data_IF_482703875188
#
_entry.id   IF_482703875188
#
_cell.length_a   1.000
_cell.length_b   1.000
_cell.length_c   1.000
_cell.angle_alpha   90.00
_cell.angle_beta   90.00
_cell.angle_gamma   90.00
#
_symmetry.space_group_name_H-M   'P 1'
#
loop_
_entity.id
_entity.type
_entity.pdbx_description
1 polymer ?
#
# COMPACT_ATOMS: atom_id res chain seq x y z
N UNK A 1 0.92 -8.02 -43.58
CA UNK A 1 0.16 -6.50 -43.08
C UNK A 1 -0.97 -7.73 -41.42
N UNK A 2 -2.09 -7.76 -41.93
CA UNK A 2 -3.02 -8.64 -41.20
C UNK A 2 -3.14 -9.18 -39.79
N UNK A 3 -1.39 -9.92 -39.86
CA UNK A 3 -1.07 -10.86 -38.68
C UNK A 3 -0.17 -10.09 -37.83
N UNK A 4 0.45 -9.07 -38.04
CA UNK A 4 0.95 -8.34 -37.40
C UNK A 4 0.22 -7.64 -36.03
N UNK A 5 -1.07 -6.90 -37.04
CA UNK A 5 -2.15 -6.10 -36.67
C UNK A 5 -3.05 -6.95 -35.53
N UNK A 6 -3.50 -8.59 -35.59
CA UNK A 6 -3.68 -9.58 -35.06
C UNK A 6 -2.70 -9.58 -33.60
N UNK A 7 -1.89 -9.58 -33.79
CA UNK A 7 -0.66 -9.57 -32.56
C UNK A 7 -0.45 -8.41 -31.51
N UNK A 8 -0.39 -7.19 -32.09
CA UNK A 8 -0.97 -5.94 -31.08
C UNK A 8 -2.12 -6.26 -30.71
N UNK A 9 -3.02 -5.78 -31.66
CA UNK A 9 -4.61 -5.94 -30.69
C UNK A 9 -4.79 -6.97 -29.59
N UNK A 10 -3.98 -8.41 -29.89
CA UNK A 10 -4.10 -9.56 -28.82
C UNK A 10 -3.55 -8.86 -27.48
N UNK A 11 -2.58 -8.33 -27.74
CA UNK A 11 -0.83 -7.75 -26.52
C UNK A 11 -2.31 -6.52 -25.70
N UNK A 12 -2.72 -5.74 -26.60
CA UNK A 12 -3.50 -4.68 -25.66
C UNK A 12 -4.56 -5.31 -25.23
N UNK A 13 -5.33 -6.26 -25.41
CA UNK A 13 -6.12 -7.25 -25.03
C UNK A 13 -6.08 -7.51 -23.41
N UNK A 14 -4.39 -8.26 -23.62
CA UNK A 14 -3.61 -8.82 -22.70
C UNK A 14 -3.66 -7.52 -21.69
N UNK A 15 -2.96 -6.74 -21.92
CA UNK A 15 -2.46 -5.47 -21.19
C UNK A 15 -3.76 -4.40 -20.41
N UNK A 16 -4.69 -5.12 -20.76
CA UNK A 16 -5.94 -4.60 -20.51
C UNK A 16 -6.47 -4.69 -19.15
N UNK A 17 -6.50 -6.46 -19.65
CA UNK A 17 -6.89 -7.56 -18.81
C UNK A 17 -5.96 -7.15 -17.24
N UNK A 18 -5.00 -6.82 -17.50
CA UNK A 18 -3.52 -7.02 -16.21
C UNK A 18 -3.85 -5.16 -15.43
N UNK A 19 -4.45 -4.63 -16.46
CA UNK A 19 -5.13 -3.12 -15.39
C UNK A 19 -6.21 -3.33 -14.89
N UNK A 20 -7.12 -4.02 -15.27
CA UNK A 20 -8.20 -4.45 -14.10
C UNK A 20 -8.11 -5.27 -13.10
N UNK A 21 -6.95 -6.24 -13.64
CA UNK A 21 -6.76 -7.09 -12.51
C UNK A 21 -6.30 -6.07 -10.83
N UNK A 22 -5.09 -5.23 -11.57
CA UNK A 22 -4.57 -4.24 -11.06
C UNK A 22 -5.39 -3.85 -10.02
N UNK A 23 -6.35 -2.60 -10.67
CA UNK A 23 -7.61 -1.74 -10.55
C UNK A 23 -8.72 -2.87 -9.19
N UNK A 24 -8.59 -3.94 -9.51
CA UNK A 24 -9.48 -4.82 -8.83
C UNK A 24 -8.46 -5.15 -7.57
N UNK A 25 -7.35 -5.28 -7.41
CA UNK A 25 -6.15 -5.39 -6.53
C UNK A 25 -6.68 -4.41 -5.55
N UNK A 26 -5.91 -2.70 -6.39
CA UNK A 26 -5.85 -1.59 -5.71
C UNK A 26 -7.21 -1.34 -4.98
N UNK A 27 -8.35 -1.39 -5.08
CA UNK A 27 -9.74 -1.46 -4.62
C UNK A 27 -9.96 -2.41 -3.22
N UNK A 28 -9.32 -3.20 -3.25
CA UNK A 28 -9.73 -4.72 -2.17
C UNK A 28 -8.36 -4.10 -1.02
N UNK A 29 -6.97 -3.57 -1.49
CA UNK A 29 -6.04 -3.23 -0.69
C UNK A 29 -6.30 -1.68 -0.26
N UNK A 30 -7.01 -1.01 -0.59
CA UNK A 30 -7.50 0.36 0.00
C UNK A 30 -8.56 -0.01 0.90
N UNK A 31 -10.18 -0.83 0.41
CA UNK A 31 -10.76 -0.94 1.58
C UNK A 31 -10.45 -1.91 2.41
N UNK A 32 -9.43 -2.78 2.65
CA UNK A 32 -9.15 -3.36 3.42
C UNK A 32 -8.73 -2.43 4.50
N UNK A 33 -7.80 -1.61 4.03
CA UNK A 33 -6.58 -0.24 4.79
C UNK A 33 -7.69 0.48 5.80
N UNK A 34 -8.77 1.12 4.80
CA UNK A 34 -9.66 1.91 5.40
C UNK A 34 -10.47 1.57 6.39
N UNK A 35 -11.47 -0.15 6.04
CA UNK A 35 -12.12 -0.73 7.17
C UNK A 35 -11.15 -1.49 8.64
N UNK A 36 -9.87 -1.53 8.61
CA UNK A 36 -9.66 -1.58 9.44
C UNK A 36 -9.11 -0.36 10.20
N UNK A 37 -8.67 0.44 9.90
CA UNK A 37 -8.52 1.95 11.02
C UNK A 37 -9.66 2.47 11.42
N UNK A 38 -10.63 2.67 10.57
CA UNK A 38 -11.91 2.81 10.84
C UNK A 38 -12.69 1.79 11.98
N UNK A 39 -12.56 0.49 12.46
CA UNK A 39 -13.31 -0.24 13.06
C UNK A 39 -12.07 0.41 14.12
N UNK A 40 -11.26 0.32 14.45
CA UNK A 40 -10.48 0.69 15.75
C UNK A 40 -10.58 3.01 16.26
N UNK A 41 -10.88 3.44 15.07
CA UNK A 41 -11.19 4.62 15.49
C UNK A 41 -12.71 4.66 16.21
N UNK A 42 -13.76 3.61 15.15
CA UNK A 42 -15.01 3.91 15.94
C UNK A 42 -15.22 3.20 16.83
N UNK A 43 -14.06 2.11 17.55
CA UNK A 43 -14.40 1.24 18.33
C UNK A 43 -14.93 -0.37 18.06
N UNK A 44 -15.24 -0.42 16.80
CA UNK A 44 -16.13 -1.61 16.55
C UNK A 44 -15.35 -2.71 15.42
N UNK A 45 -15.65 -3.50 16.77
CA UNK A 45 -14.79 -5.02 15.76
C UNK A 45 -15.84 -6.03 15.14
N UNK A 46 -17.03 -5.49 14.51
CA UNK A 46 -17.82 -6.18 13.79
C UNK A 46 -16.83 -6.61 12.39
N UNK A 47 -15.94 -5.69 12.03
CA UNK A 47 -15.23 -6.18 10.33
C UNK A 47 -14.46 -6.96 10.91
N UNK A 48 -13.88 -7.09 11.66
CA UNK A 48 -12.37 -7.20 11.47
C UNK A 48 -12.03 -8.89 11.12
N UNK A 49 -13.00 -9.83 11.72
CA UNK A 49 -13.09 -11.02 11.42
C UNK A 49 -12.83 -11.47 9.69
N UNK A 50 -14.25 -10.09 9.10
CA UNK A 50 -13.98 -10.25 7.58
C UNK A 50 -12.89 -9.62 6.87
N UNK A 51 -12.23 -8.27 7.35
CA UNK A 51 -11.07 -8.30 6.67
C UNK A 51 -10.13 -9.04 7.02
N UNK A 52 -9.86 -9.61 7.84
CA UNK A 52 -9.10 -10.91 7.62
C UNK A 52 -8.90 -12.09 7.16
N UNK A 53 -10.27 -12.30 6.59
CA UNK A 53 -10.87 -13.38 6.08
C UNK A 53 -10.39 -13.03 4.42
N UNK A 54 -10.71 -11.56 4.23
CA UNK A 54 -10.68 -11.36 2.35
C UNK A 54 -9.63 -10.94 2.10
N UNK A 55 -8.25 -10.81 3.06
CA UNK A 55 -7.04 -11.01 2.67
C UNK A 55 -6.38 -12.39 1.46
N UNK A 56 -7.54 -13.40 2.02
CA UNK A 56 -7.41 -14.64 0.87
C UNK A 56 -7.46 -14.28 -0.46
N UNK A 57 -8.45 -12.97 -0.76
CA UNK A 57 -9.27 -12.37 -2.06
C UNK A 57 -7.67 -12.34 -3.00
N UNK A 58 -6.58 -11.38 -1.91
CA UNK A 58 -6.19 -10.38 -2.69
C UNK A 58 -4.59 -11.48 -2.92
N UNK A 59 -4.57 -12.40 -2.24
CA UNK A 59 -3.46 -13.52 -2.21
C UNK A 59 -3.52 -13.98 -3.98
N UNK A 60 -5.26 -14.72 -4.30
CA UNK A 60 -5.17 -15.38 -4.88
C UNK A 60 -5.76 -14.64 -6.32
N UNK A 61 -5.99 -13.56 -6.39
CA UNK A 61 -5.74 -12.40 -7.42
C UNK A 61 -4.59 -11.88 -8.02
N UNK A 62 -3.46 -11.85 -6.61
CA UNK A 62 -2.05 -11.69 -7.22
C UNK A 62 -1.74 -13.18 -8.15
N UNK A 63 -1.85 -14.70 -7.23
CA UNK A 63 -1.56 -15.39 -7.87
C UNK A 63 -1.85 -15.58 -9.24
N UNK A 64 -3.37 -15.57 -9.66
CA UNK A 64 -3.87 -15.06 -11.40
C UNK A 64 -3.33 -13.98 -11.65
N UNK A 65 -2.69 -13.19 -10.99
CA UNK A 65 -1.93 -12.23 -12.12
C UNK A 65 -0.97 -12.76 -12.69
N UNK A 66 -0.04 -13.13 -11.63
CA UNK A 66 1.19 -14.00 -11.97
C UNK A 66 0.90 -14.87 -12.76
N UNK A 67 0.38 -16.01 -12.86
CA UNK A 67 -0.14 -17.12 -13.93
C UNK A 67 -0.09 -16.48 -15.21
N UNK A 68 -0.94 -14.79 -15.39
CA UNK A 68 -1.53 -14.67 -16.73
C UNK A 68 -0.22 -13.63 -17.26
N UNK A 69 0.86 -13.10 -16.78
CA UNK A 69 1.97 -12.41 -16.55
C UNK A 69 3.11 -13.70 -17.30
N UNK A 70 3.16 -14.58 -16.84
CA UNK A 70 4.06 -15.50 -17.42
C UNK A 70 3.22 -15.78 -19.04
N UNK A 71 1.83 -16.61 -19.24
CA UNK A 71 1.47 -16.70 -20.30
C UNK A 71 1.38 -15.71 -21.57
N UNK A 72 1.33 -14.29 -20.90
CA UNK A 72 1.81 -13.13 -21.83
C UNK A 72 3.48 -13.20 -22.44
N UNK A 73 3.66 -13.38 -21.15
CA UNK A 73 5.77 -13.61 -21.83
C UNK A 73 5.92 -14.74 -22.91
N UNK A 74 5.13 -16.05 -22.72
CA UNK A 74 5.10 -17.37 -23.54
C UNK A 74 4.89 -17.17 -24.56
N UNK A 75 3.22 -16.48 -24.61
CA UNK A 75 2.80 -16.44 -26.20
C UNK A 75 3.04 -15.18 -27.04
N UNK A 76 3.53 -13.90 -26.16
CA UNK A 76 3.69 -12.88 -27.06
C UNK A 76 5.13 -12.07 -26.78
N UNK A 77 5.76 -13.16 -26.36
CA UNK A 77 7.23 -12.50 -26.32
C UNK A 77 7.54 -11.19 -26.77
N UNK A 78 6.97 -10.14 -25.47
CA UNK A 78 6.80 -8.81 -25.53
C UNK A 78 8.32 -8.65 -25.41
N UNK A 79 8.97 -7.13 -25.89
CA UNK A 79 10.33 -6.55 -26.19
C UNK A 79 9.88 -5.09 -26.02
N UNK A 80 11.10 -4.95 -24.94
CA UNK A 80 11.45 -3.51 -24.67
C UNK A 80 10.74 -2.75 -23.51
N UNK A 81 10.06 -1.67 -23.89
CA UNK A 81 8.68 -1.40 -23.52
C UNK A 81 7.80 -1.89 -22.72
N UNK A 82 7.29 -3.27 -24.23
CA UNK A 82 6.29 -3.89 -23.40
C UNK A 82 6.65 -4.95 -22.33
N UNK A 83 7.36 -5.81 -22.28
CA UNK A 83 8.47 -6.42 -21.69
C UNK A 83 8.50 -5.68 -20.10
N UNK A 84 8.68 -4.35 -19.94
CA UNK A 84 8.94 -3.84 -18.93
C UNK A 84 7.33 -3.60 -18.44
N UNK A 85 6.24 -3.59 -19.26
CA UNK A 85 4.93 -3.06 -18.62
C UNK A 85 4.58 -4.53 -17.51
N UNK A 86 4.99 -5.19 -18.83
CA UNK A 86 4.30 -6.92 -17.84
C UNK A 86 5.33 -6.78 -16.50
N UNK A 87 6.25 -6.80 -16.57
CA UNK A 87 7.29 -6.82 -15.42
C UNK A 87 7.04 -6.05 -14.03
N UNK A 88 6.65 -5.08 -14.42
CA UNK A 88 5.93 -3.91 -13.59
C UNK A 88 5.21 -4.28 -13.34
N UNK A 89 3.79 -4.75 -14.04
CA UNK A 89 2.50 -5.15 -13.20
C UNK A 89 2.66 -6.41 -12.77
N UNK A 90 3.27 -7.02 -12.68
CA UNK A 90 3.92 -8.05 -11.55
C UNK A 90 4.76 -7.88 -10.19
N UNK A 91 5.26 -6.31 -9.80
CA UNK A 91 5.82 -6.22 -8.65
C UNK A 91 4.66 -5.36 -8.62
N UNK A 92 3.97 -4.41 -9.04
CA UNK A 92 2.98 -4.00 -8.49
C UNK A 92 1.45 -4.73 -8.10
N UNK A 93 1.64 -5.77 -8.57
CA UNK A 93 0.54 -6.45 -7.78
C UNK A 93 1.06 -7.78 -6.39
N UNK A 94 2.33 -7.45 -6.34
CA UNK A 94 3.16 -8.27 -5.03
C UNK A 94 2.97 -7.01 -4.06
N UNK A 95 3.17 -6.13 -4.29
CA UNK A 95 3.27 -4.68 -3.63
C UNK A 95 1.99 -4.26 -3.47
N UNK A 96 0.40 -4.58 -3.74
CA UNK A 96 -1.13 -4.24 -3.37
C UNK A 96 -1.28 -5.62 -2.56
N UNK A 97 -0.53 -6.77 -3.16
CA UNK A 97 -0.40 -8.10 -1.87
C UNK A 97 -0.10 -7.44 -0.40
N UNK A 98 1.28 -6.81 -0.51
CA UNK A 98 1.85 -6.45 0.67
C UNK A 98 0.93 -5.42 1.68
N UNK A 99 0.11 -4.65 0.40
CA UNK A 99 -0.54 -3.21 1.64
C UNK A 99 -1.86 -4.34 2.24
N UNK A 100 -2.32 -5.01 1.64
CA UNK A 100 -3.28 -6.07 1.97
C UNK A 100 -3.27 -6.98 3.32
N UNK A 101 -1.93 -7.23 3.59
CA UNK A 101 -1.23 -8.21 4.65
C UNK A 101 -0.93 -7.03 5.63
N UNK A 102 -0.49 -6.14 5.91
CA UNK A 102 -0.27 -4.77 6.40
C UNK A 102 -1.83 -3.97 6.83
N UNK A 103 -2.45 -4.50 6.42
CA UNK A 103 -4.05 -3.95 6.73
C UNK A 103 -4.75 -5.07 7.30
N UNK A 104 -4.73 -6.57 7.08
CA UNK A 104 -4.62 -7.54 7.87
C UNK A 104 -4.14 -7.72 9.30
N UNK A 105 -2.87 -7.23 9.37
CA UNK A 105 -1.60 -7.29 10.47
C UNK A 105 -2.69 -5.89 11.46
N UNK A 106 -3.00 -5.03 10.92
CA UNK A 106 -3.83 -3.94 11.43
C UNK A 106 -5.03 -4.32 12.27
N UNK A 107 -5.84 -5.05 11.81
CA UNK A 107 -6.86 -5.48 12.00
C UNK A 107 -6.68 -6.72 12.93
N UNK A 108 -6.01 -7.08 12.95
CA UNK A 108 -5.01 -8.49 14.33
C UNK A 108 -5.11 -7.62 14.96
N UNK A 109 -4.47 -6.43 15.62
CA UNK A 109 -3.59 -5.43 16.32
C UNK A 109 -5.10 -4.96 17.23
N UNK A 110 -5.97 -4.76 16.13
CA UNK A 110 -7.40 -3.93 16.79
C UNK A 110 -8.06 -5.07 17.74
N UNK A 111 -8.37 -5.76 17.37
CA UNK A 111 -8.83 -7.08 18.12
C UNK A 111 -8.29 -7.20 19.55
N UNK A 112 -6.52 -7.24 19.86
CA UNK A 112 -6.69 -6.63 21.27
C UNK A 112 -6.50 -5.57 21.69
N UNK A 113 -6.22 -4.14 21.23
CA UNK A 113 -6.89 -3.19 21.19
C UNK A 113 -8.67 -2.87 21.84
N UNK A 114 -9.33 -3.14 20.89
CA UNK A 114 -10.64 -3.17 21.63
C UNK A 114 -11.25 -4.41 22.58
N UNK A 115 -10.81 -5.01 23.04
CA UNK A 115 -10.92 -5.81 24.14
C UNK A 115 -10.84 -5.41 25.20
N UNK A 116 -9.94 -3.93 25.16
CA UNK A 116 -9.17 -3.05 26.57
C UNK A 116 -9.96 -1.51 26.59
N UNK A 117 -9.88 -1.08 27.36
CA UNK A 117 -9.99 0.86 27.75
C UNK A 117 -9.20 1.15 27.06
N UNK A 118 -9.32 2.01 25.77
CA UNK A 118 -8.44 2.82 24.46
C UNK A 118 -8.26 4.21 25.39
N UNK A 119 -7.63 4.29 26.28
CA UNK A 119 -7.44 5.84 26.06
C UNK A 119 -6.18 6.72 25.42
N UNK A 120 -6.25 7.21 23.94
CA UNK A 120 -5.28 7.99 23.75
C UNK A 120 -5.85 9.01 22.88
N UNK A 121 -5.11 10.15 22.80
CA UNK A 121 -4.94 10.78 22.13
C UNK A 121 -4.64 11.39 20.24
N UNK A 122 -4.50 9.66 20.01
CA UNK A 122 -3.47 9.65 19.02
C UNK A 122 -4.27 9.23 17.82
N UNK A 123 -5.69 8.44 18.06
CA UNK A 123 -6.40 8.32 16.73
C UNK A 123 -6.71 9.17 15.66
N UNK A 124 -6.91 10.27 16.09
CA UNK A 124 -7.24 12.00 15.11
C UNK A 124 -5.87 11.57 14.01
N UNK A 125 -4.77 11.14 14.43
CA UNK A 125 -3.28 11.78 13.73
C UNK A 125 -3.12 9.97 13.22
N UNK A 126 -3.70 8.82 13.41
CA UNK A 126 -3.41 7.49 13.15
C UNK A 126 -4.62 7.71 11.48
N UNK A 127 -6.08 8.52 12.02
CA UNK A 127 -7.19 8.80 11.15
C UNK A 127 -6.91 9.53 9.69
N UNK A 128 -5.75 10.65 9.97
CA UNK A 128 -4.52 11.24 9.46
C UNK A 128 -3.96 10.83 8.48
N UNK A 129 -2.88 9.97 8.69
CA UNK A 129 -2.11 8.76 8.46
C UNK A 129 -2.54 8.31 7.32
N UNK A 130 -4.11 7.27 7.62
CA UNK A 130 -4.58 6.62 6.82
C UNK A 130 -5.05 7.29 5.73
N UNK A 131 -5.57 8.41 6.10
CA UNK A 131 -6.08 9.40 4.67
C UNK A 131 -5.60 9.43 3.72
N UNK A 132 -4.30 10.05 4.22
CA UNK A 132 -2.88 10.23 3.45
C UNK A 132 -2.43 9.54 2.67
N UNK A 133 -2.11 8.25 2.91
CA UNK A 133 -1.34 7.01 2.48
C UNK A 133 -2.42 6.30 0.92
N UNK A 134 -4.25 6.23 1.77
CA UNK A 134 -4.78 6.10 1.13
C UNK A 134 -5.60 6.91 -0.46
N UNK A 135 -4.98 8.65 -0.33
CA UNK A 135 -4.62 9.38 -1.19
C UNK A 135 -3.87 9.07 -2.19
N UNK A 136 -2.50 8.40 -1.76
CA UNK A 136 -1.65 8.35 -2.38
C UNK A 136 -1.25 7.24 -3.21
N UNK A 137 -2.49 6.36 -2.51
CA UNK A 137 -2.62 5.19 -3.27
C UNK A 137 -3.55 5.41 -4.39
N UNK A 138 -4.30 6.21 -4.44
CA UNK A 138 -5.52 6.37 -5.54
C UNK A 138 -4.71 7.25 -6.44
N UNK A 139 -3.55 7.95 -5.88
CA UNK A 139 -3.02 9.09 -7.36
C UNK A 139 -1.89 7.86 -7.95
N UNK A 140 -1.31 6.73 -7.14
CA UNK A 140 -0.39 5.76 -7.79
C UNK A 140 -1.05 5.19 -8.89
N UNK A 141 -2.34 4.64 -8.39
CA UNK A 141 -3.10 3.44 -9.18
C UNK A 141 -3.53 4.57 -10.46
N UNK A 142 -3.87 5.69 -10.54
CA UNK A 142 -4.24 6.37 -12.03
C UNK A 142 -3.03 6.84 -12.43
N UNK A 143 -2.06 7.46 -11.78
CA UNK A 143 -0.93 7.41 -12.35
C UNK A 143 0.09 6.24 -13.40
N UNK A 144 -0.81 4.92 -12.91
CA UNK A 144 -0.21 3.42 -13.13
C UNK A 144 -0.46 3.71 -14.36
N UNK A 145 -2.06 3.86 -14.53
CA UNK A 145 -2.92 3.62 -15.80
C UNK A 145 -1.78 4.59 -16.54
N UNK A 146 -1.96 5.20 -16.41
CA UNK A 146 -1.48 6.69 -17.88
C UNK A 146 -0.08 7.04 -18.16
N UNK A 147 0.74 5.84 -16.92
CA UNK A 147 2.05 6.12 -16.77
C UNK A 147 2.53 7.37 -16.97
N UNK A 148 2.19 7.83 -15.69
CA UNK A 148 2.30 9.59 -15.32
C UNK A 148 3.79 9.68 -14.78
N UNK A 149 4.99 9.45 -15.17
CA UNK A 149 5.84 9.80 -13.70
C UNK A 149 5.74 11.26 -13.49
N UNK A 150 5.54 12.22 -13.66
CA UNK A 150 5.24 13.73 -12.73
C UNK A 150 4.64 13.20 -11.43
N UNK A 151 3.38 12.54 -11.63
CA UNK A 151 1.83 12.38 -10.69
C UNK A 151 2.98 11.23 -9.61
N UNK A 152 3.93 10.25 -10.05
CA UNK A 152 4.81 9.22 -9.36
C UNK A 152 5.44 10.26 -8.29
N UNK A 153 6.27 11.08 -9.26
CA UNK A 153 7.39 11.56 -7.76
C UNK A 153 6.53 12.55 -6.96
N UNK A 154 5.21 13.64 -7.26
CA UNK A 154 4.55 13.70 -6.16
C UNK A 154 4.05 12.92 -5.38
N UNK A 155 3.85 12.01 -5.54
CA UNK A 155 3.53 10.35 -4.59
C UNK A 155 4.49 10.52 -3.84
N UNK A 156 6.06 9.68 -4.29
CA UNK A 156 7.25 9.84 -3.55
C UNK A 156 7.43 10.99 -2.50
N UNK A 157 7.05 12.22 -3.03
CA UNK A 157 7.22 13.93 -2.18
C UNK A 157 6.40 13.89 -0.60
N UNK A 158 5.12 13.14 -1.27
CA UNK A 158 4.02 13.30 -0.56
C UNK A 158 4.55 12.30 0.96
N UNK A 159 4.84 11.42 0.47
CA UNK A 159 5.13 9.96 1.82
C UNK A 159 6.15 11.06 3.12
N UNK A 160 6.80 11.71 2.44
CA UNK A 160 7.44 12.94 3.74
C UNK A 160 6.43 13.21 4.99
N UNK A 161 5.40 13.30 4.35
CA UNK A 161 4.62 14.00 5.59
C UNK A 161 3.83 13.11 6.24
N UNK A 162 3.53 11.92 5.87
CA UNK A 162 3.35 10.84 6.15
C UNK A 162 4.41 10.01 7.68
N UNK A 163 5.56 9.73 7.10
CA UNK A 163 6.78 9.85 7.67
C UNK A 163 7.17 10.98 9.20
N UNK A 164 6.40 12.28 8.53
CA UNK A 164 6.64 12.96 10.28
C UNK A 164 5.78 13.00 10.98
N UNK A 165 4.44 11.81 10.37
CA UNK A 165 3.47 12.03 11.37
C UNK A 165 3.25 11.02 11.74
N UNK A 166 4.06 10.34 11.31
CA UNK A 166 4.34 8.61 11.99
C UNK A 166 5.54 8.92 13.80
N UNK A 167 6.21 9.80 12.96
CA UNK A 167 7.18 10.17 14.16
C UNK A 167 6.68 10.99 15.43
N UNK A 168 5.76 11.81 15.34
CA UNK A 168 4.93 12.64 16.25
C UNK A 168 4.16 11.30 17.01
N UNK A 169 3.41 10.87 15.89
CA UNK A 169 2.52 9.11 16.78
C UNK A 169 3.45 8.68 17.56
N UNK A 170 4.57 8.27 17.40
CA UNK A 170 5.49 7.59 17.95
C UNK A 170 5.81 8.11 19.54
N UNK A 171 6.19 9.05 19.51
CA UNK A 171 6.87 10.24 20.46
C UNK A 171 5.54 9.93 21.30
N UNK A 172 4.67 10.69 20.76
CA UNK A 172 3.25 10.82 21.85
C UNK A 172 2.42 9.75 22.39
N UNK A 173 2.95 8.59 21.70
CA UNK A 173 2.55 7.23 21.93
C UNK A 173 3.50 6.34 23.55
N UNK A 174 4.73 7.18 23.14
CA UNK A 174 5.71 6.93 24.46
C UNK A 174 5.44 7.48 25.35
N UNK A 175 5.12 8.97 25.55
CA UNK A 175 4.78 9.48 26.40
C UNK A 175 3.58 9.40 27.39
N UNK A 176 2.78 8.80 26.85
CA UNK A 176 1.30 8.50 27.31
C UNK A 176 1.14 6.86 27.91
N UNK A 177 2.46 6.18 27.31
CA UNK A 177 2.94 4.77 27.93
C UNK A 177 4.00 5.61 29.39
N UNK A 178 4.37 6.37 29.40
CA UNK A 178 5.22 6.84 30.47
C UNK A 178 4.52 7.16 31.55
N UNK A 179 3.39 7.93 31.68
CA UNK A 179 2.82 8.85 32.26
C UNK A 179 1.44 7.72 32.92
N UNK A 180 1.24 7.00 31.86
CA UNK A 180 0.10 5.39 32.75
C UNK A 180 0.15 4.47 32.33
N UNK A 181 0.23 3.64 33.69
CA UNK A 181 1.27 2.02 33.31
C UNK A 181 0.01 1.18 32.52
N UNK A 182 -0.97 1.38 32.53
CA UNK A 182 -2.31 0.69 31.90
C UNK A 182 -2.18 0.95 29.93
N UNK A 183 -1.57 2.10 29.67
CA UNK A 183 -1.44 2.51 28.55
C UNK A 183 -0.29 1.23 28.26
N UNK A 184 0.43 0.99 28.87
CA UNK A 184 1.41 -0.14 28.53
C UNK A 184 0.91 -1.63 27.66
N UNK A 185 -0.16 -1.89 27.92
CA UNK A 185 -1.06 -3.04 27.36
C UNK A 185 -1.40 -2.45 26.04
N UNK A 186 -1.77 -1.60 25.58
CA UNK A 186 -2.19 -1.11 23.98
C UNK A 186 -1.00 -0.20 23.43
N UNK A 187 -0.18 0.70 24.06
CA UNK A 187 0.48 1.52 23.39
C UNK A 187 1.44 0.86 22.43
N UNK A 188 2.36 -0.56 22.68
CA UNK A 188 2.94 -1.36 21.84
C UNK A 188 2.00 -1.64 20.46
N UNK A 189 1.01 -2.43 20.77
CA UNK A 189 -0.03 -2.34 19.86
C UNK A 189 -0.54 -0.58 18.74
N UNK A 190 -0.68 -0.03 19.22
CA UNK A 190 -1.14 1.01 18.09
C UNK A 190 0.11 1.93 17.68
N UNK A 191 1.30 1.52 18.66
CA UNK A 191 2.40 2.10 17.50
C UNK A 191 2.70 1.22 16.30
N UNK A 192 2.64 -0.10 16.51
CA UNK A 192 2.26 -1.29 15.40
C UNK A 192 1.37 -0.90 14.64
N UNK A 193 0.33 -0.37 14.91
CA UNK A 193 -0.75 0.03 13.60
C UNK A 193 -0.41 1.56 12.83
N UNK A 194 -0.03 2.53 14.13
CA UNK A 194 0.87 3.68 13.38
C UNK A 194 2.30 2.92 11.64
N UNK A 195 2.94 2.75 12.44
CA UNK A 195 4.28 1.64 11.75
C UNK A 195 3.76 1.22 10.12
N UNK A 196 2.61 0.11 10.93
CA UNK A 196 1.95 -0.56 9.45
C UNK A 196 1.57 0.65 8.19
N UNK A 197 0.46 1.60 8.81
CA UNK A 197 0.60 2.73 8.15
C UNK A 197 1.60 3.23 7.27
N UNK A 198 2.65 3.62 8.09
CA UNK A 198 3.63 3.92 7.52
C UNK A 198 4.53 3.38 5.93
N UNK A 199 4.29 1.66 6.81
CA UNK A 199 4.68 1.25 5.22
C UNK A 199 4.21 1.16 4.51
N UNK A 200 2.75 0.93 4.62
CA UNK A 200 2.06 1.45 3.67
C UNK A 200 2.19 2.21 2.52
N UNK A 201 2.90 3.73 2.71
CA UNK A 201 3.12 4.80 2.33
C UNK A 201 4.65 4.43 1.70
N UNK A 202 5.17 3.38 2.24
CA UNK A 202 6.57 3.32 1.47
C UNK A 202 6.74 1.93 0.66
N UNK A 203 5.42 1.76 0.74
CA UNK A 203 5.22 0.26 -0.43
C UNK A 203 4.48 1.07 -1.18
N UNK A 204 3.64 2.05 -1.50
CA UNK A 204 3.08 3.26 -2.53
C UNK A 204 4.19 3.63 -3.22
N UNK A 205 5.06 4.05 -2.71
CA UNK A 205 6.19 4.96 -3.38
C UNK A 205 7.22 3.60 -3.92
N UNK A 206 7.07 2.31 -3.55
CA UNK A 206 8.33 1.86 -4.50
C UNK A 206 6.77 1.63 -5.71
N UNK A 207 5.45 1.80 -6.00
CA UNK A 207 4.94 1.48 -6.85
C UNK A 207 5.27 2.61 -7.91
N UNK A 208 5.63 3.76 -7.22
CA UNK A 208 5.44 5.14 -7.91
C UNK A 208 6.93 5.05 -8.60
N UNK A 209 7.61 4.67 -7.89
CA UNK A 209 9.47 4.05 -8.45
C UNK A 209 9.37 3.67 -9.92
N UNK A 210 8.24 2.30 -9.71
CA UNK A 210 7.99 1.30 -10.97
C UNK A 210 7.40 2.06 -12.03
N UNK A 211 6.29 3.29 -11.88
CA UNK A 211 5.61 3.82 -12.78
C UNK A 211 7.13 4.86 -13.66
N UNK A 212 7.72 5.47 -12.69
CA UNK A 212 8.69 6.11 -13.34
C UNK A 212 9.77 5.77 -14.05
N UNK A 213 10.09 3.84 -13.84
CA UNK A 213 10.82 3.04 -14.58
C UNK A 213 9.81 2.94 -15.96
N UNK A 214 9.03 2.46 -16.11
CA UNK A 214 7.69 2.74 -17.23
C UNK A 214 8.10 3.51 -17.98
N UNK A 215 8.03 4.91 -17.69
CA UNK A 215 8.00 5.63 -18.28
C UNK A 215 9.23 6.24 -18.80
N UNK A 216 10.61 6.11 -17.98
CA UNK A 216 12.11 6.89 -18.04
C UNK A 216 12.96 5.41 -18.76
N UNK A 217 12.60 4.01 -18.32
CA UNK A 217 13.24 2.81 -18.59
C UNK A 217 14.13 2.61 -17.93
N UNK A 218 14.27 3.38 -16.86
CA UNK A 218 15.48 3.93 -15.98
C UNK A 218 14.82 4.06 -14.57
N UNK A 219 15.54 3.42 -13.22
CA UNK A 219 15.13 3.86 -12.09
C UNK A 219 15.23 5.14 -11.46
N UNK A 220 14.63 6.20 -10.65
CA UNK A 220 15.04 7.61 -10.35
C UNK A 220 16.56 7.52 -9.81
N UNK A 221 17.64 8.34 -10.05
CA UNK A 221 18.79 8.61 -9.95
C UNK A 221 18.89 9.30 -8.50
N UNK A 222 17.79 9.48 -7.08
CA UNK A 222 17.68 10.11 -6.47
C UNK A 222 17.40 8.61 -4.99
N UNK A 223 17.65 8.75 -4.29
CA UNK A 223 17.68 7.82 -2.92
C UNK A 223 15.83 8.54 -2.36
N UNK A 224 15.01 7.78 -2.71
CA UNK A 224 13.89 8.51 -1.79
C UNK A 224 13.74 9.20 -0.79
N UNK A 225 13.74 10.43 -0.38
CA UNK A 225 13.72 11.27 1.04
C UNK A 225 13.03 10.44 2.04
N UNK A 226 13.57 10.30 3.31
CA UNK A 226 12.72 9.51 4.04
C UNK A 226 12.66 10.82 5.49
N UNK A 227 11.58 10.63 6.22
CA UNK A 227 11.82 11.73 7.20
C UNK A 227 11.42 10.79 8.64
N UNK A 228 11.04 9.73 8.53
CA UNK A 228 10.93 9.30 9.65
C UNK A 228 12.03 8.81 10.59
N UNK A 229 11.97 9.48 12.06
CA UNK A 229 12.83 9.76 13.51
C UNK A 229 12.64 9.08 14.24
N UNK A 230 11.55 7.99 13.76
CA UNK A 230 10.86 6.94 15.15
C UNK A 230 12.05 5.86 15.88
N UNK A 231 12.74 5.78 14.51
CA UNK A 231 14.36 5.15 15.03
C UNK A 231 15.37 5.72 16.10
N UNK A 232 15.59 7.31 15.85
CA UNK A 232 16.68 7.92 16.08
C UNK A 232 16.17 8.42 17.57
N UNK A 233 14.61 8.28 18.14
CA UNK A 233 14.23 8.91 19.28
C UNK A 233 14.83 7.70 20.10
N UNK A 234 15.61 8.88 21.50
CA UNK A 234 15.87 8.21 22.85
C UNK A 234 15.43 8.33 23.70
N UNK A 235 15.33 7.31 25.02
CA UNK A 235 14.20 7.09 25.82
C UNK A 235 15.08 7.73 26.84
#
# INVERSE_FOLDING_TARGET
MVEKQHIATAFDEDLATLNDMMARMGALAESQLFASTEALITRNPSSLDDIIKRDKELDDLEAVLNEKVIEIIALRAPRAADLRRVIVALKVASTLERIGDLAKNIAKRNKVILDTTLKTQMLPSIRTMTSMVLKMLNKTLDAYVDVDAVTALDVMEADIEVDKLNTVVFQSLIEEMSDDQEQLKIGPHLLFVAKNIERVGDHITGIAEQIYFLHHGEMPDQDRPKADGSSTIAF
#
